data_IF_550313758858
#
_entry.id   IF_550313758858
#
_cell.length_a   1.000
_cell.length_b   1.000
_cell.length_c   1.000
_cell.angle_alpha   90.00
_cell.angle_beta   90.00
_cell.angle_gamma   90.00
#
_symmetry.space_group_name_H-M   'P 1'
#
loop_
_entity.id
_entity.type
_entity.pdbx_description
1 polymer ?
#
# COMPACT_ATOMS: atom_id res chain seq x y z
N UNK A 1 -12.93 -34.91 0.50
CA UNK A 1 -12.74 -33.80 1.20
C UNK A 1 -12.60 -32.52 0.50
N UNK A 2 -12.79 -31.49 0.94
CA UNK A 2 -12.21 -29.60 0.32
C UNK A 2 -10.66 -30.01 0.12
N UNK A 3 -10.32 -29.89 -0.87
CA UNK A 3 -8.81 -29.41 -0.70
C UNK A 3 -8.31 -28.41 0.22
N UNK A 4 -7.32 -28.01 0.88
CA UNK A 4 -6.72 -27.30 1.83
C UNK A 4 -6.66 -26.01 1.18
N UNK A 5 -6.07 -25.93 -0.44
CA UNK A 5 -6.96 -24.78 -1.15
C UNK A 5 -8.10 -23.97 -1.12
N UNK A 6 -8.84 -24.95 -1.56
CA UNK A 6 -10.44 -24.43 -1.81
C UNK A 6 -11.17 -24.05 -0.24
N UNK A 7 -10.85 -24.71 0.38
CA UNK A 7 -11.42 -24.30 2.08
C UNK A 7 -10.52 -22.72 2.45
N UNK A 8 -9.60 -22.47 1.87
CA UNK A 8 -9.08 -21.37 2.15
C UNK A 8 -9.37 -20.21 1.73
N UNK A 9 -9.44 -20.94 -0.02
CA UNK A 9 -10.44 -19.60 -0.68
C UNK A 9 -11.66 -19.14 -0.23
N UNK A 10 -12.61 -20.18 0.01
CA UNK A 10 -14.09 -20.15 1.09
C UNK A 10 -13.85 -19.52 2.24
N UNK A 11 -12.28 -19.62 2.90
CA UNK A 11 -12.31 -18.74 3.97
C UNK A 11 -12.33 -17.20 3.89
N UNK A 12 -11.64 -16.82 2.82
CA UNK A 12 -11.39 -15.51 1.96
C UNK A 12 -12.70 -14.83 1.15
N UNK A 13 -13.55 -15.39 0.53
CA UNK A 13 -13.94 -15.43 -0.53
C UNK A 13 -15.47 -15.65 -0.52
N UNK A 14 -15.59 -16.56 0.50
CA UNK A 14 -16.65 -17.54 0.56
C UNK A 14 -17.80 -16.37 1.02
N UNK A 15 -17.75 -14.95 1.41
CA UNK A 15 -19.26 -14.24 1.77
C UNK A 15 -19.05 -12.91 1.34
N UNK A 16 -20.13 -11.93 0.33
CA UNK A 16 -19.98 -10.50 0.00
C UNK A 16 -19.19 -9.79 0.98
N UNK A 17 -19.45 -9.84 2.10
CA UNK A 17 -18.30 -9.00 2.95
C UNK A 17 -16.74 -8.85 3.68
N UNK A 18 -16.68 -10.63 2.98
CA UNK A 18 -14.96 -10.99 2.95
C UNK A 18 -14.46 -10.25 1.72
N UNK A 19 -15.11 -10.74 0.54
CA UNK A 19 -14.80 -10.16 -0.61
C UNK A 19 -14.67 -8.14 -0.55
N UNK A 20 -15.46 -7.66 -0.21
CA UNK A 20 -15.54 -6.11 -0.29
C UNK A 20 -14.76 -5.58 1.01
N UNK A 21 -14.22 -6.75 2.08
CA UNK A 21 -12.92 -6.13 2.14
C UNK A 21 -11.88 -6.15 1.92
N UNK A 22 -11.65 -7.62 1.60
CA UNK A 22 -10.23 -7.95 0.57
C UNK A 22 -10.42 -6.56 -0.44
N UNK A 23 -11.45 -5.89 -1.16
CA UNK A 23 -11.18 -5.08 -1.88
C UNK A 23 -10.64 -4.23 -1.57
N UNK A 24 -11.32 -3.57 -0.09
CA UNK A 24 -10.77 -2.09 0.72
C UNK A 24 -8.95 -2.46 1.05
N UNK A 25 -9.02 -3.83 1.53
CA UNK A 25 -7.16 -4.11 1.73
C UNK A 25 -6.55 -3.20 0.83
N UNK A 26 -7.07 -3.91 -0.35
CA UNK A 26 -6.17 -3.69 -1.69
C UNK A 26 -6.30 -2.60 -2.69
N UNK A 27 -7.41 -1.62 -2.22
CA UNK A 27 -7.00 0.08 -2.12
C UNK A 27 -6.35 0.76 -1.22
N UNK A 28 -6.32 -0.24 -0.23
CA UNK A 28 -5.28 0.50 0.65
C UNK A 28 -3.63 0.15 0.76
N UNK A 29 -3.32 -0.68 0.28
CA UNK A 29 -2.20 -1.34 -0.01
C UNK A 29 -1.48 -0.48 -1.57
N UNK A 30 -2.79 -0.16 -2.65
CA UNK A 30 -2.05 0.55 -3.88
C UNK A 30 -2.02 1.66 -3.47
N UNK A 31 -3.23 2.60 -2.11
CA UNK A 31 -2.65 4.02 -2.16
C UNK A 31 -1.43 4.09 -1.22
N UNK A 32 -0.94 3.16 -0.71
CA UNK A 32 0.36 3.26 0.53
C UNK A 32 1.28 3.33 -0.60
N UNK A 33 1.42 2.81 -2.00
CA UNK A 33 2.03 2.88 -3.27
C UNK A 33 2.82 4.25 -3.73
N UNK A 34 1.32 4.51 -4.25
CA UNK A 34 0.40 5.85 -4.78
C UNK A 34 1.82 6.74 -3.77
N UNK A 35 1.29 6.99 -2.12
CA UNK A 35 2.37 7.99 -1.41
C UNK A 35 3.45 7.90 -1.31
N UNK A 36 3.76 6.33 -1.18
CA UNK A 36 5.23 6.07 -1.54
C UNK A 36 6.21 6.33 -2.70
N UNK A 37 5.54 6.60 -4.09
CA UNK A 37 5.51 6.93 -5.24
C UNK A 37 5.75 8.34 -5.15
N UNK A 38 4.96 9.03 -4.54
CA UNK A 38 5.12 10.79 -4.43
C UNK A 38 6.14 11.29 -3.38
N UNK A 39 6.69 10.78 -2.30
CA UNK A 39 7.51 10.31 -1.69
C UNK A 39 8.79 10.33 -1.89
N UNK A 40 9.26 9.51 -3.38
CA UNK A 40 10.17 8.78 -4.03
C UNK A 40 10.71 10.18 -4.96
N UNK A 41 9.50 10.85 -5.59
CA UNK A 41 9.24 11.29 -6.68
C UNK A 41 9.89 13.03 -5.46
N UNK A 42 9.15 12.99 -4.87
CA UNK A 42 9.69 14.81 -3.87
C UNK A 42 11.38 14.97 -3.70
N UNK A 43 11.62 13.15 -3.28
CA UNK A 43 12.91 12.84 -3.19
C UNK A 43 14.10 13.53 -4.19
N UNK A 44 13.52 12.65 -5.40
CA UNK A 44 14.51 12.55 -6.71
C UNK A 44 14.73 14.15 -7.32
N UNK A 45 13.65 14.50 -7.12
CA UNK A 45 13.61 15.85 -7.20
C UNK A 45 14.19 17.54 -6.72
N UNK A 46 13.47 17.09 -5.63
CA UNK A 46 14.07 18.06 -4.15
C UNK A 46 15.11 17.52 -2.95
N UNK A 47 15.54 16.33 -3.12
CA UNK A 47 16.22 16.04 -1.84
C UNK A 47 17.72 16.63 -1.52
N UNK A 48 18.17 17.02 -2.54
CA UNK A 48 19.52 18.22 -2.48
C UNK A 48 19.16 19.30 -1.68
N UNK A 49 18.25 20.10 -2.07
CA UNK A 49 17.37 20.92 -1.78
C UNK A 49 16.73 21.19 -0.40
N UNK A 50 16.09 19.78 0.03
CA UNK A 50 15.64 20.02 1.24
C UNK A 50 16.79 19.11 2.44
N UNK A 51 17.83 19.00 1.61
CA UNK A 51 18.74 18.68 2.69
C UNK A 51 19.89 20.12 2.94
N UNK A 52 20.07 20.59 1.91
CA UNK A 52 20.32 22.26 2.27
C UNK A 52 19.53 22.82 2.96
N UNK A 53 18.46 23.37 2.34
CA UNK A 53 17.61 23.79 3.61
C UNK A 53 17.54 23.24 5.09
N UNK A 54 17.28 22.18 5.29
CA UNK A 54 17.73 21.42 6.64
C UNK A 54 18.88 22.50 7.40
N UNK A 55 20.11 21.79 6.49
CA UNK A 55 21.45 22.34 7.14
C UNK A 55 21.20 23.87 7.37
N UNK A 56 20.81 24.84 6.66
CA UNK A 56 20.68 26.21 6.72
C UNK A 56 19.52 26.92 7.78
N UNK A 57 18.69 25.75 8.39
CA UNK A 57 17.82 25.83 9.09
C UNK A 57 18.64 25.40 11.22
N UNK A 58 19.61 24.89 10.60
CA UNK A 58 20.48 24.48 11.89
C UNK A 58 21.74 24.73 12.36
#
# INVERSE_FOLDING_TARGET
MPNVLERKADEWFGTPEKKARLLQWLVYISNLYVLFGVFVLIYVLYGDHLIALWNSLR
#
